data_IF_726326989679
#
_entry.id   IF_726326989679
#
_cell.length_a   1.000
_cell.length_b   1.000
_cell.length_c   1.000
_cell.angle_alpha   90.00
_cell.angle_beta   90.00
_cell.angle_gamma   90.00
#
_symmetry.space_group_name_H-M   'P 1'
#
loop_
_entity.id
_entity.type
_entity.pdbx_description
1 polymer ?
#
# COMPACT_ATOMS: atom_id res chain seq x y z
N UNK A 1 13.92 -3.67 -2.96
CA UNK A 1 13.85 -2.42 -3.10
C UNK A 1 13.29 -1.62 -3.95
N UNK A 2 12.99 -2.23 -5.50
CA UNK A 2 12.26 -1.40 -6.88
C UNK A 2 10.80 -1.18 -6.40
N UNK A 3 10.00 -2.31 -5.55
CA UNK A 3 9.00 -1.98 -5.26
C UNK A 3 8.09 -0.71 -4.26
N UNK A 4 9.38 -0.42 -3.11
CA UNK A 4 8.72 0.83 -2.73
C UNK A 4 8.74 1.89 -3.29
N UNK A 5 9.91 1.95 -3.84
CA UNK A 5 10.12 2.97 -5.12
C UNK A 5 8.86 3.56 -5.59
N UNK A 6 8.68 1.87 -6.63
CA UNK A 6 7.55 2.00 -7.59
C UNK A 6 6.84 2.55 -6.72
N UNK A 7 5.46 2.72 -5.71
CA UNK A 7 4.53 3.32 -5.10
C UNK A 7 4.99 4.63 -5.06
N UNK A 8 6.46 4.84 -4.34
CA UNK A 8 6.59 6.50 -4.49
C UNK A 8 6.90 7.10 -5.86
N UNK A 9 6.47 6.60 -6.71
CA UNK A 9 7.00 7.15 -7.98
C UNK A 9 5.08 6.99 -8.61
N UNK A 10 4.29 6.36 -8.11
CA UNK A 10 3.28 6.48 -7.84
C UNK A 10 1.92 7.06 -6.93
N UNK A 11 2.70 7.73 -6.04
CA UNK A 11 2.24 8.57 -5.46
C UNK A 11 1.23 8.73 -4.91
N UNK A 12 0.40 9.62 -5.76
CA UNK A 12 -1.18 9.72 -6.08
C UNK A 12 -1.88 8.82 -6.94
N UNK A 13 -1.22 7.59 -8.12
CA UNK A 13 -1.83 6.66 -8.59
C UNK A 13 -2.46 6.10 -8.27
N UNK A 14 -4.22 6.05 -8.44
CA UNK A 14 -5.18 4.99 -8.17
C UNK A 14 -5.05 4.13 -9.17
N UNK A 15 -5.12 4.38 -10.24
CA UNK A 15 -5.46 3.91 -11.37
C UNK A 15 -4.48 2.00 -11.31
N UNK A 16 -4.96 1.38 -12.56
CA UNK A 16 -3.95 -0.03 -12.34
C UNK A 16 -4.13 -0.93 -11.39
N UNK A 17 -3.20 -1.87 -11.13
CA UNK A 17 -3.43 -2.89 -10.28
C UNK A 17 -2.17 -3.22 -9.67
N UNK A 18 -2.02 -3.47 -8.43
CA UNK A 18 -0.90 -3.67 -7.70
C UNK A 18 -0.83 -5.14 -7.04
N UNK A 19 0.41 -5.55 -6.85
CA UNK A 19 0.53 -7.15 -6.93
C UNK A 19 0.55 -7.55 -5.61
N UNK A 20 0.69 -8.65 -4.76
CA UNK A 20 0.47 -9.31 -3.35
C UNK A 20 1.98 -8.36 -3.22
N UNK A 21 3.25 -8.57 -3.94
CA UNK A 21 4.33 -8.29 -3.41
C UNK A 21 4.40 -7.09 -3.45
N UNK A 22 4.04 -5.89 -4.18
CA UNK A 22 4.60 -4.29 -4.09
C UNK A 22 3.35 -3.81 -2.68
N UNK A 23 2.24 -4.70 -2.60
CA UNK A 23 1.81 -4.02 -1.65
C UNK A 23 2.64 -4.59 0.04
N UNK A 24 3.10 -5.76 0.02
CA UNK A 24 3.40 -6.61 1.29
C UNK A 24 5.40 -5.54 1.48
N UNK A 25 5.43 -5.85 -0.10
CA UNK A 25 7.13 -4.94 0.53
C UNK A 25 6.73 -3.54 0.78
N UNK A 26 5.81 -2.72 0.34
CA UNK A 26 5.29 -1.34 0.83
C UNK A 26 4.86 -1.06 2.61
N UNK A 27 3.92 -2.08 3.06
CA UNK A 27 3.81 -2.30 4.39
C UNK A 27 5.30 -2.76 5.17
N UNK A 28 5.75 -3.66 4.55
CA UNK A 28 7.21 -4.02 5.08
C UNK A 28 8.32 -2.28 5.36
N UNK A 29 8.66 -2.11 4.40
CA UNK A 29 8.94 -0.59 4.14
C UNK A 29 8.98 0.27 5.35
N UNK A 30 7.11 0.92 5.04
CA UNK A 30 6.44 1.63 5.98
C UNK A 30 6.81 1.48 7.20
N UNK A 31 6.52 0.36 8.18
CA UNK A 31 6.91 -0.14 9.38
C UNK A 31 8.09 -0.42 9.58
N UNK A 32 9.17 -0.30 9.09
CA UNK A 32 10.77 -0.23 9.18
C UNK A 32 11.32 0.98 9.57
N UNK A 33 10.28 2.16 8.43
CA UNK A 33 11.12 3.67 8.61
C UNK A 33 9.57 4.54 9.77
N UNK A 34 8.79 3.86 10.33
CA UNK A 34 8.13 4.15 11.42
C UNK A 34 8.85 3.62 12.60
N UNK A 35 9.43 2.81 12.94
CA UNK A 35 9.96 2.15 13.94
C UNK A 35 11.63 2.88 13.86
N UNK A 36 12.09 3.59 13.03
CA UNK A 36 13.23 3.86 12.64
C UNK A 36 13.06 5.14 12.72
N UNK A 37 12.11 6.22 12.39
CA UNK A 37 11.83 7.44 12.85
C UNK A 37 11.07 7.61 14.37
N UNK A 38 10.62 6.31 14.63
CA UNK A 38 9.72 6.44 16.37
C UNK A 38 11.21 7.03 17.52
N UNK A 39 11.90 5.70 17.21
CA UNK A 39 13.76 5.86 17.56
C UNK A 39 14.42 7.36 17.72
N UNK A 40 14.17 7.65 16.93
CA UNK A 40 15.04 8.43 16.64
C UNK A 40 14.51 10.07 16.65
N UNK A 41 13.27 9.77 17.38
CA UNK A 41 12.17 11.02 17.47
C UNK A 41 12.53 11.25 18.82
N UNK A 42 12.32 9.69 19.82
CA UNK A 42 12.93 9.44 21.07
C UNK A 42 14.51 9.74 21.63
N UNK A 43 15.22 9.54 20.54
CA UNK A 43 16.95 9.44 20.76
C UNK A 43 17.09 11.17 21.24
N UNK A 44 16.21 12.18 19.69
CA UNK A 44 16.73 13.61 19.99
C UNK A 44 15.90 14.48 20.82
N UNK A 45 14.70 13.88 21.58
CA UNK A 45 13.68 14.54 21.90
C UNK A 45 13.01 15.47 21.07
N UNK A 46 12.78 14.83 19.73
CA UNK A 46 11.75 15.84 18.78
C UNK A 46 10.55 15.40 19.09
N UNK A 47 9.88 14.95 20.31
CA UNK A 47 8.78 14.98 20.13
C UNK A 47 7.21 14.23 19.27
N UNK A 48 7.87 13.36 18.19
CA UNK A 48 7.51 12.76 17.27
C UNK A 48 7.18 13.70 16.06
N UNK A 49 8.55 14.76 15.91
CA UNK A 49 7.68 15.51 14.81
C UNK A 49 8.42 15.20 13.32
N UNK A 50 9.27 14.11 13.60
CA UNK A 50 9.88 13.66 12.35
C UNK A 50 8.94 12.23 11.77
N UNK A 51 8.53 11.51 12.42
CA UNK A 51 7.31 10.27 12.14
C UNK A 51 6.09 11.20 12.26
N UNK A 52 5.60 12.11 12.64
CA UNK A 52 4.50 12.69 11.90
C UNK A 52 4.41 13.27 10.87
N UNK A 53 5.29 14.13 10.39
CA UNK A 53 5.87 14.29 8.71
C UNK A 53 5.67 13.53 7.60
N UNK A 54 6.32 12.37 8.45
CA UNK A 54 6.50 10.56 7.55
C UNK A 54 5.35 10.51 7.84
N UNK A 55 4.23 10.17 8.56
CA UNK A 55 3.12 9.99 8.30
C UNK A 55 2.08 10.42 8.09
N UNK A 56 2.12 11.66 7.96
CA UNK A 56 1.64 12.58 7.10
C UNK A 56 1.48 12.32 5.46
N UNK A 57 2.97 11.85 5.12
CA UNK A 57 3.34 12.14 3.61
C UNK A 57 2.60 10.44 3.19
N UNK A 58 2.70 9.72 4.02
CA UNK A 58 2.59 8.39 3.34
C UNK A 58 0.99 8.43 3.37
N UNK A 59 0.24 9.00 4.00
CA UNK A 59 -1.48 8.76 3.60
C UNK A 59 -1.94 8.72 2.55
N UNK A 60 -1.59 9.30 1.42
CA UNK A 60 -1.89 8.95 0.11
C UNK A 60 -1.49 8.33 -0.67
N UNK A 61 -0.32 7.18 -0.52
CA UNK A 61 0.75 6.90 -1.27
C UNK A 61 -0.08 5.05 -0.12
N UNK A 62 -0.57 5.14 0.76
CA UNK A 62 -0.83 4.43 1.49
C UNK A 62 -2.55 4.03 0.68
N UNK A 63 -3.13 4.53 0.60
CA UNK A 63 -4.50 4.18 0.39
C UNK A 63 -4.34 4.32 -1.23
N UNK A 64 -3.42 4.78 -1.97
CA UNK A 64 -3.10 4.53 -3.22
C UNK A 64 -2.85 3.04 -3.87
N UNK A 65 -2.03 2.94 -2.89
CA UNK A 65 -1.61 1.27 -3.04
C UNK A 65 -2.74 -0.08 -2.70
N UNK A 66 -3.52 0.49 -1.78
CA UNK A 66 -4.23 -0.01 -1.36
C UNK A 66 -5.82 -0.09 -2.03
N UNK A 67 -6.24 0.56 -2.47
CA UNK A 67 -6.93 0.54 -4.12
C UNK A 67 -6.30 -0.16 -5.32
N UNK A 68 -5.54 -0.09 -5.44
CA UNK A 68 -4.19 -0.74 -6.56
C UNK A 68 -4.35 -2.19 -6.11
N UNK A 69 -4.41 -2.54 -5.05
CA UNK A 69 -4.42 -4.07 -4.62
C UNK A 69 -5.52 -4.56 -4.70
N UNK A 70 -6.79 -3.79 -4.43
CA UNK A 70 -8.42 -4.02 -4.63
C UNK A 70 -8.72 -4.05 -5.95
N UNK A 71 -8.45 -3.19 -6.97
CA UNK A 71 -8.76 -3.66 -8.41
C UNK A 71 -7.97 -4.87 -9.12
N UNK A 72 -6.63 -5.20 -8.06
CA UNK A 72 -5.77 -6.58 -8.68
C UNK A 72 -6.72 -7.48 -8.45
N UNK A 73 -7.56 -7.35 -7.33
CA UNK A 73 -8.47 -8.95 -6.75
C UNK A 73 -10.16 -8.62 -7.50
N UNK A 74 -10.10 -7.85 -8.68
CA UNK A 74 -11.44 -7.32 -8.87
C UNK A 74 -12.63 -6.95 -8.22
N UNK A 75 -11.69 -5.93 -7.28
CA UNK A 75 -12.82 -5.21 -6.68
C UNK A 75 -12.41 -3.96 -6.30
N UNK A 76 -13.47 -2.73 -6.72
CA UNK A 76 -13.86 -1.44 -6.48
C UNK A 76 -13.21 -0.75 -5.52
N UNK A 77 -12.14 0.40 -5.72
CA UNK A 77 -11.27 1.18 -5.00
C UNK A 77 -11.90 1.98 -4.03
N UNK A 78 -13.38 1.80 -3.75
CA UNK A 78 -14.51 1.87 -3.18
C UNK A 78 -14.50 1.57 -1.67
N UNK A 79 -14.20 0.18 -1.87
CA UNK A 79 -14.43 -0.51 -1.00
C UNK A 79 -13.21 -0.48 0.40
N UNK A 80 -12.48 0.02 -0.03
CA UNK A 80 -10.76 0.78 0.83
C UNK A 80 -12.04 1.45 1.89
N UNK A 81 -13.05 1.78 1.70
CA UNK A 81 -13.74 2.95 2.99
C UNK A 81 -13.84 1.79 4.31
N UNK A 82 -14.30 1.27 3.48
CA UNK A 82 -14.70 -0.25 4.90
C UNK A 82 -13.32 -0.02 6.32
N UNK A 83 -12.42 0.59 5.77
CA UNK A 83 -11.33 0.50 7.00
C UNK A 83 -11.56 1.47 7.90
N UNK A 84 -12.65 2.26 7.54
CA UNK A 84 -13.00 3.36 8.44
C UNK A 84 -14.37 2.67 9.64
N UNK A 85 -14.59 1.35 9.11
CA UNK A 85 -15.12 0.63 10.67
C UNK A 85 -14.11 -0.36 11.54
N UNK A 86 -13.98 0.02 12.66
CA UNK A 86 -13.18 -0.17 13.54
C UNK A 86 -13.18 -2.04 13.65
N UNK A 87 -12.13 -2.37 13.61
CA UNK A 87 -11.36 -3.62 13.60
C UNK A 87 -12.02 -4.76 12.94
N UNK A 88 -13.27 -5.03 12.39
CA UNK A 88 -14.27 -5.83 11.96
C UNK A 88 -13.82 -5.14 10.10
N UNK A 89 -13.76 -3.84 9.78
CA UNK A 89 -12.76 -3.60 8.58
C UNK A 89 -11.37 -3.38 8.19
N UNK A 90 -10.59 -3.60 9.01
CA UNK A 90 -9.40 -3.62 9.07
C UNK A 90 -8.89 -5.32 8.79
N UNK A 91 -9.81 -5.87 9.62
CA UNK A 91 -9.43 -7.59 9.43
C UNK A 91 -10.16 -7.89 8.27
N UNK A 92 -11.02 -7.54 7.73
CA UNK A 92 -11.48 -7.79 5.95
C UNK A 92 -10.71 -7.40 4.88
N UNK A 93 -10.36 -5.90 5.07
CA UNK A 93 -9.59 -5.97 4.22
C UNK A 93 -7.82 -6.66 4.27
N UNK A 94 -7.36 -7.28 5.22
CA UNK A 94 -6.33 -7.66 5.25
C UNK A 94 -6.57 -8.86 5.02
N UNK A 95 -7.57 -9.63 5.43
CA UNK A 95 -7.46 -11.26 4.13
C UNK A 95 -7.91 -10.64 2.65
N UNK A 96 -8.55 -9.95 2.17
CA UNK A 96 -8.40 -9.11 0.69
C UNK A 96 -7.34 -8.96 0.24
N UNK A 97 -6.28 -8.50 0.97
CA UNK A 97 -5.18 -8.20 0.83
C UNK A 97 -4.05 -9.46 0.72
N UNK A 98 -4.70 -10.33 1.45
CA UNK A 98 -3.73 -11.47 1.20
C UNK A 98 -4.13 -12.51 0.09
N UNK A 99 -5.49 -12.38 -0.17
CA UNK A 99 -6.10 -12.86 -1.21
C UNK A 99 -4.69 -12.90 -3.09
N UNK A 100 -5.23 -14.12 -3.52
CA UNK A 100 -4.45 -13.90 -4.81
C UNK A 100 -4.94 -13.14 -6.11
N UNK A 101 -4.61 -12.32 -7.02
CA UNK A 101 -4.60 -11.37 -7.95
C UNK A 101 -5.56 -12.32 -8.87
N UNK A 102 -6.52 -11.50 -9.49
CA UNK A 102 -7.39 -12.11 -11.15
C UNK A 102 -6.06 -12.09 -11.83
N UNK A 103 -6.22 -13.99 -12.35
CA UNK A 103 -5.37 -13.67 -13.78
C UNK A 103 -5.61 -13.23 -14.91
N UNK A 104 -4.92 -13.03 -15.68
CA UNK A 104 -4.93 -12.12 -17.08
C UNK A 104 -5.14 -10.95 -16.72
N UNK A 105 -5.79 -10.32 -18.04
CA UNK A 105 -6.61 -9.05 -17.84
C UNK A 105 -7.79 -8.95 -17.31
N UNK A 106 -7.74 -7.65 -16.16
CA UNK A 106 -9.32 -7.39 -15.52
C UNK A 106 -9.23 -5.65 -15.77
N UNK A 107 -10.97 -5.59 -15.57
CA UNK A 107 -11.17 -4.04 -15.44
C UNK A 107 -10.47 -2.82 -15.25
N UNK A 108 -9.46 -3.11 -14.51
CA UNK A 108 -8.77 -2.26 -13.94
C UNK A 108 -7.14 -2.36 -14.93
N UNK A 109 -6.88 -3.29 -15.65
CA UNK A 109 -5.61 -3.32 -16.63
C UNK A 109 -5.23 -4.62 -16.34
N UNK A 110 -3.70 -4.80 -17.19
CA UNK A 110 -3.27 -6.17 -17.63
C UNK A 110 -2.76 -6.65 -16.26
N UNK A 111 -2.60 -8.30 -16.13
CA UNK A 111 -1.75 -8.81 -15.14
C UNK A 111 -0.50 -8.20 -14.66
N UNK A 112 0.17 -7.29 -13.86
CA UNK A 112 1.13 -7.32 -12.87
C UNK A 112 2.15 -8.14 -13.27
N UNK A 113 1.88 -9.70 -13.30
CA UNK A 113 2.94 -10.78 -13.59
C UNK A 113 3.01 -10.99 -14.97
N UNK A 114 2.44 -10.51 -15.69
CA UNK A 114 2.56 -10.30 -17.16
C UNK A 114 3.18 -9.39 -18.19
N UNK A 115 2.96 -8.50 -16.89
CA UNK A 115 3.78 -7.03 -17.25
C UNK A 115 5.68 -6.97 -16.75
N UNK A 116 5.63 -7.71 -15.17
CA UNK A 116 7.19 -8.26 -14.91
C UNK A 116 8.01 -9.04 -16.05
N UNK A 117 7.31 -9.96 -16.78
CA UNK A 117 7.86 -10.98 -17.54
C UNK A 117 8.55 -10.03 -18.97
N UNK A 118 7.47 -8.96 -18.98
CA UNK A 118 7.86 -8.23 -20.58
C UNK A 118 9.53 -7.60 -20.09
N UNK A 119 9.54 -6.91 -18.96
CA UNK A 119 10.76 -5.97 -18.45
C UNK A 119 11.91 -7.00 -18.42
#
# INVERSE_FOLDING_TARGET
MNYFLAVLKKYADFNGRARRSEYWYFVLFFFIFSIALVLFDFLLETYAVFYGLFSLSMIIPSIAVGVRRLHDIGKSGWMYMISFIPFIGAIWLLILFCKPGVEGSNEFGPDPKELAEAE
#
